data_IF_116539921557
#
_entry.id   IF_116539921557
#
_cell.length_a   1.000
_cell.length_b   1.000
_cell.length_c   1.000
_cell.angle_alpha   90.00
_cell.angle_beta   90.00
_cell.angle_gamma   90.00
#
_symmetry.space_group_name_H-M   'P 1'
#
loop_
_entity.id
_entity.type
_entity.pdbx_description
1 polymer ?
#
# COMPACT_ATOMS: atom_id res chain seq x y z
N UNK A 1 -4.33 30.94 3.12
CA UNK A 1 -3.85 30.51 1.65
C UNK A 1 -2.52 29.47 1.00
N UNK A 2 -1.75 29.52 2.05
CA UNK A 2 -1.06 28.36 2.72
C UNK A 2 -0.68 26.77 2.24
N UNK A 3 -1.99 26.54 2.68
CA UNK A 3 -2.11 24.98 3.03
C UNK A 3 -2.41 24.47 1.73
N UNK A 4 -2.67 24.51 0.41
CA UNK A 4 -3.26 24.19 -0.68
C UNK A 4 -2.21 23.76 -1.57
N UNK A 5 -1.08 24.92 -1.61
CA UNK A 5 0.19 25.27 -2.55
C UNK A 5 1.27 24.42 -2.13
N UNK A 6 1.37 24.07 -0.69
CA UNK A 6 2.43 22.82 -0.56
C UNK A 6 2.10 21.32 -1.04
N UNK A 7 0.71 20.85 -1.02
CA UNK A 7 0.29 19.52 -1.35
C UNK A 7 -0.02 19.54 -2.97
N UNK A 8 0.01 20.15 -3.60
CA UNK A 8 -0.22 20.29 -5.25
C UNK A 8 1.20 19.72 -5.42
N UNK A 9 2.37 20.61 -4.94
CA UNK A 9 3.33 20.48 -5.63
C UNK A 9 4.36 19.62 -4.95
N UNK A 10 3.98 18.93 -4.01
CA UNK A 10 4.39 17.60 -3.35
C UNK A 10 4.18 16.52 -3.75
N UNK A 11 2.32 16.29 -5.06
CA UNK A 11 1.77 15.34 -5.37
C UNK A 11 3.17 15.56 -6.80
N UNK A 12 2.87 16.74 -7.36
CA UNK A 12 4.19 17.26 -8.30
C UNK A 12 5.29 16.68 -8.54
N UNK A 13 6.26 16.20 -7.41
CA UNK A 13 7.74 15.84 -7.00
C UNK A 13 7.59 14.61 -7.28
N UNK A 14 6.65 13.79 -6.41
CA UNK A 14 7.21 11.77 -6.98
C UNK A 14 6.64 12.07 -8.39
N UNK A 15 5.54 12.49 -8.49
CA UNK A 15 5.34 12.12 -10.14
C UNK A 15 6.38 12.57 -11.14
N UNK A 16 7.02 13.86 -11.02
CA UNK A 16 8.25 14.13 -11.40
C UNK A 16 8.97 12.08 -11.56
N UNK A 17 9.47 11.96 -10.40
CA UNK A 17 10.55 11.17 -10.21
C UNK A 17 10.39 9.60 -10.76
N UNK A 18 8.73 9.49 -10.55
CA UNK A 18 8.09 8.78 -11.28
C UNK A 18 8.23 8.29 -12.67
N UNK A 19 7.40 9.27 -13.33
CA UNK A 19 7.91 9.84 -15.02
C UNK A 19 9.02 9.72 -15.34
N UNK A 20 9.91 10.19 -15.02
CA UNK A 20 11.54 10.74 -15.20
C UNK A 20 12.07 8.43 -14.81
N UNK A 21 11.86 8.12 -13.86
CA UNK A 21 12.28 7.12 -14.14
C UNK A 21 11.39 5.77 -15.23
N UNK A 22 10.56 6.06 -15.41
CA UNK A 22 9.74 5.18 -16.55
C UNK A 22 10.00 5.56 -17.75
N UNK A 23 10.25 6.89 -18.07
CA UNK A 23 10.96 7.40 -19.30
C UNK A 23 12.33 6.62 -19.64
N UNK A 24 13.14 6.44 -18.68
CA UNK A 24 14.35 5.34 -18.82
C UNK A 24 14.20 4.27 -18.91
N UNK A 25 12.53 3.63 -18.42
CA UNK A 25 12.84 2.36 -18.97
C UNK A 25 12.57 1.23 -20.28
N UNK A 26 12.32 0.17 -20.76
CA UNK A 26 12.70 -0.45 -21.58
C UNK A 26 10.49 -0.22 -22.05
N UNK A 27 10.82 0.11 -23.61
CA UNK A 27 9.30 0.02 -23.81
C UNK A 27 8.84 -0.87 -23.28
N UNK A 28 6.84 -0.89 -23.14
CA UNK A 28 6.33 -1.68 -22.49
C UNK A 28 6.48 -1.74 -21.32
N UNK A 29 6.75 -1.30 -20.39
CA UNK A 29 7.00 -1.10 -18.81
C UNK A 29 5.88 -0.35 -18.60
N UNK A 30 5.53 0.58 -19.33
CA UNK A 30 4.10 1.35 -18.32
C UNK A 30 2.69 0.77 -18.87
N UNK A 31 2.97 -0.18 -20.08
CA UNK A 31 1.98 -1.46 -20.09
C UNK A 31 1.93 -2.62 -19.13
N UNK A 32 2.95 -3.14 -18.91
CA UNK A 32 3.27 -3.91 -17.53
C UNK A 32 2.59 -3.49 -16.21
N UNK A 33 3.28 -2.37 -16.04
CA UNK A 33 2.15 -1.56 -14.46
C UNK A 33 0.68 -1.60 -14.82
N UNK A 34 0.47 -1.35 -16.02
CA UNK A 34 -0.84 -1.00 -16.29
C UNK A 34 -1.68 -2.82 -15.79
N UNK A 35 -0.83 -2.98 -16.68
CA UNK A 35 -1.82 -4.87 -16.00
C UNK A 35 -1.42 -5.29 -14.60
N UNK A 36 -0.28 -4.94 -13.82
CA UNK A 36 0.41 -5.18 -12.61
C UNK A 36 -0.75 -4.46 -11.53
N UNK A 37 -1.32 -3.80 -11.94
CA UNK A 37 -2.22 -2.41 -11.07
C UNK A 37 -3.67 -2.64 -11.57
N UNK A 38 -3.90 -4.10 -12.04
CA UNK A 38 -5.21 -4.10 -12.77
C UNK A 38 -5.91 -2.94 -13.41
N UNK A 39 -5.45 -2.12 -14.27
CA UNK A 39 -5.35 -1.05 -14.53
C UNK A 39 -5.38 -0.50 -15.96
N UNK A 40 -5.68 0.48 -16.16
CA UNK A 40 -5.30 0.94 -17.90
C UNK A 40 -4.45 2.04 -18.08
N UNK A 41 -3.96 1.82 -19.01
CA UNK A 41 -2.79 3.28 -20.13
C UNK A 41 -3.01 4.36 -19.55
N UNK A 42 -4.65 4.83 -19.34
CA UNK A 42 -5.04 6.14 -18.77
C UNK A 42 -4.50 6.48 -17.40
N UNK A 43 -5.07 4.98 -16.37
CA UNK A 43 -4.65 6.04 -14.95
C UNK A 43 -3.14 5.68 -14.75
N UNK A 44 -2.08 4.95 -15.53
CA UNK A 44 -0.53 5.20 -15.93
C UNK A 44 -0.06 6.53 -16.48
N UNK A 45 -1.20 7.27 -17.46
CA UNK A 45 -0.61 8.53 -17.58
C UNK A 45 -0.62 9.56 -16.62
N UNK A 46 -1.86 9.28 -15.68
CA UNK A 46 -2.51 10.31 -14.89
C UNK A 46 -1.78 9.82 -13.34
N UNK A 47 -1.60 8.79 -13.23
CA UNK A 47 -0.62 8.58 -11.94
C UNK A 47 1.15 9.43 -12.29
N UNK A 48 1.77 9.58 -13.67
CA UNK A 48 2.77 9.72 -13.95
C UNK A 48 2.79 11.33 -14.50
N UNK A 49 1.70 12.05 -14.56
CA UNK A 49 1.47 13.26 -15.43
C UNK A 49 1.71 14.12 -13.65
N UNK A 50 2.76 15.28 -13.51
CA UNK A 50 2.92 16.32 -12.74
C UNK A 50 1.44 17.31 -12.55
N UNK A 51 1.12 17.58 -13.78
CA UNK A 51 -0.17 18.58 -13.74
C UNK A 51 -1.27 17.55 -13.47
N UNK A 52 -1.20 16.70 -13.31
CA UNK A 52 -2.82 16.13 -12.71
C UNK A 52 -2.63 15.84 -10.92
N UNK A 53 -3.49 16.27 -10.37
CA UNK A 53 -3.28 16.66 -9.16
C UNK A 53 -3.92 15.44 -7.91
N UNK A 54 -4.23 14.32 -8.87
CA UNK A 54 -4.65 13.39 -8.11
C UNK A 54 -3.60 12.53 -7.45
N UNK A 55 -3.66 11.85 -6.54
CA UNK A 55 -3.01 11.21 -5.63
C UNK A 55 -2.53 9.94 -6.42
N UNK A 56 -1.16 9.29 -6.18
CA UNK A 56 -1.37 7.91 -6.46
C UNK A 56 -1.72 6.61 -5.03
N UNK A 57 -3.21 6.69 -5.26
CA UNK A 57 -3.54 5.25 -4.19
C UNK A 57 -2.71 4.62 -3.57
N UNK A 58 -2.26 4.94 -2.53
CA UNK A 58 -1.79 4.01 -1.99
C UNK A 58 -1.42 2.32 -1.47
N UNK A 59 -2.93 2.04 -1.82
CA UNK A 59 -3.13 0.22 -1.99
C UNK A 59 -2.13 -0.16 -3.74
N UNK A 60 -1.61 0.74 -4.52
CA UNK A 60 -0.98 0.24 -5.76
C UNK A 60 0.58 0.41 -5.20
N UNK A 61 0.63 1.32 -4.24
CA UNK A 61 2.20 1.66 -4.20
C UNK A 61 2.91 0.23 -3.94
N UNK A 62 2.84 -0.87 -3.08
CA UNK A 62 3.73 -1.99 -3.13
C UNK A 62 4.27 -2.50 -4.45
N UNK A 63 2.82 -2.58 -5.76
CA UNK A 63 3.01 -3.37 -6.81
C UNK A 63 3.54 -2.62 -7.84
N UNK A 64 3.66 -1.12 -7.43
CA UNK A 64 4.03 -0.19 -8.78
C UNK A 64 5.62 -0.30 -8.37
N UNK A 65 6.02 -0.05 -7.00
CA UNK A 65 7.33 -0.24 -6.57
C UNK A 65 7.86 -1.80 -6.89
N UNK A 66 7.91 -3.00 -7.07
CA UNK A 66 7.67 -3.74 -7.42
C UNK A 66 7.90 -4.23 -9.21
N UNK A 67 7.16 -3.84 -9.96
CA UNK A 67 6.89 -3.54 -11.18
C UNK A 67 8.43 -2.95 -11.93
N UNK A 68 8.52 -2.07 -11.51
CA UNK A 68 9.45 -0.84 -11.82
C UNK A 68 10.76 -1.09 -11.71
N UNK A 69 10.81 -1.48 -10.24
CA UNK A 69 12.05 -2.06 -10.20
C UNK A 69 13.11 -0.58 -10.10
N UNK A 70 12.89 0.11 -8.87
CA UNK A 70 13.51 1.38 -8.55
C UNK A 70 14.72 0.91 -7.91
N UNK A 71 16.14 1.79 -8.31
CA UNK A 71 17.10 1.82 -7.62
C UNK A 71 17.44 2.38 -6.01
N UNK A 72 18.02 1.73 -5.75
CA UNK A 72 17.93 2.67 -3.63
C UNK A 72 17.92 3.75 -4.08
N UNK A 73 18.40 4.67 -4.55
CA UNK A 73 18.56 6.12 -4.63
C UNK A 73 16.96 6.53 -5.35
N UNK A 74 16.33 6.06 -6.18
CA UNK A 74 15.04 6.39 -6.91
C UNK A 74 14.17 5.86 -6.21
N UNK A 75 14.31 4.99 -5.25
CA UNK A 75 13.17 4.78 -4.16
C UNK A 75 13.20 5.18 -3.16
N UNK A 76 14.04 5.60 -2.10
CA UNK A 76 14.39 6.54 -1.40
C UNK A 76 13.65 8.25 -1.72
N UNK A 77 14.16 8.74 -2.60
CA UNK A 77 13.52 9.79 -3.25
C UNK A 77 12.48 10.15 -3.47
N UNK A 78 11.92 9.01 -4.14
CA UNK A 78 10.25 8.69 -4.57
C UNK A 78 8.77 8.51 -3.09
N UNK A 79 9.77 7.61 -2.49
CA UNK A 79 9.03 7.44 -0.93
C UNK A 79 9.46 8.58 -0.35
N UNK A 80 10.13 9.55 0.20
CA UNK A 80 10.46 10.42 0.51
C UNK A 80 9.33 11.91 0.05
N UNK A 81 9.58 12.07 -1.49
CA UNK A 81 8.44 12.64 -1.78
C UNK A 81 6.81 12.75 -1.41
N UNK A 82 6.92 11.26 -1.57
CA UNK A 82 5.81 10.72 -1.48
C UNK A 82 4.96 10.98 0.17
N UNK A 83 6.05 10.49 1.26
CA UNK A 83 5.64 11.01 2.71
C UNK A 83 5.66 12.06 2.73
N UNK A 84 6.16 13.47 1.91
CA UNK A 84 5.87 14.83 2.52
C UNK A 84 4.79 15.35 1.61
N UNK A 85 4.34 14.49 0.65
CA UNK A 85 3.02 15.16 0.35
C UNK A 85 2.21 14.18 0.87
N UNK A 86 1.96 13.23 1.44
CA UNK A 86 1.39 12.63 2.14
C UNK A 86 1.52 12.12 3.61
N UNK A 87 1.44 12.73 4.20
CA UNK A 87 2.18 12.48 5.68
C UNK A 87 1.43 11.20 6.19
N UNK A 88 1.94 10.37 6.45
CA UNK A 88 1.59 8.75 7.56
C UNK A 88 0.63 7.68 6.72
N UNK A 89 0.52 8.74 5.16
CA UNK A 89 -0.19 7.51 4.18
C UNK A 89 0.53 6.31 3.55
N UNK A 90 1.55 6.42 3.64
CA UNK A 90 2.26 4.74 3.64
C UNK A 90 2.12 3.96 5.24
N UNK A 91 2.48 4.41 5.64
CA UNK A 91 2.14 4.08 7.12
C UNK A 91 0.86 3.87 7.33
N UNK A 92 -0.04 4.06 7.28
CA UNK A 92 -1.62 4.11 7.16
C UNK A 92 -2.08 3.45 5.65
N UNK A 93 -1.62 3.45 4.93
CA UNK A 93 -2.06 2.66 3.41
C UNK A 93 -2.00 1.20 3.36
N UNK A 94 0.00 0.73 3.87
CA UNK A 94 0.45 0.18 4.24
C UNK A 94 -0.21 -0.33 5.60
N UNK A 95 -1.23 -0.38 5.79
CA UNK A 95 -2.08 -1.16 7.25
C UNK A 95 -1.14 -2.34 6.80
N UNK A 96 0.04 -2.95 6.83
CA UNK A 96 0.81 -3.83 8.06
C UNK A 96 -0.53 -3.51 9.33
N UNK A 97 -1.66 -4.00 9.38
CA UNK A 97 -1.91 -4.06 10.93
C UNK A 97 -0.82 -4.17 12.24
N UNK A 98 -0.61 -3.49 12.74
CA UNK A 98 0.65 -3.52 13.23
C UNK A 98 0.40 -4.79 14.10
N UNK A 99 1.48 -6.24 13.76
CA UNK A 99 1.00 -7.03 14.10
C UNK A 99 1.81 -7.48 15.74
N UNK A 100 1.34 -7.19 16.34
CA UNK A 100 1.53 -8.16 17.56
C UNK A 100 1.49 -9.34 17.72
N UNK A 101 2.67 -10.02 18.28
CA UNK A 101 3.06 -11.39 18.41
C UNK A 101 2.68 -11.87 19.85
N UNK A 102 1.24 -13.01 20.34
CA UNK A 102 0.77 -13.69 20.96
C UNK A 102 1.59 -14.98 21.32
N UNK A 103 2.05 -15.31 22.30
CA UNK A 103 2.62 -16.58 22.49
C UNK A 103 1.15 -17.55 23.22
N UNK A 104 0.69 -18.69 22.34
CA UNK A 104 -0.18 -19.24 22.80
C UNK A 104 -0.16 -20.56 22.62
N UNK A 105 0.46 -21.59 24.03
CA UNK A 105 0.58 -23.04 23.76
C UNK A 105 -0.39 -23.87 23.15
N UNK A 106 -0.42 -24.43 22.16
CA UNK A 106 -1.33 -25.06 21.33
C UNK A 106 -0.90 -26.86 21.79
N UNK A 107 -1.78 -27.88 21.90
CA UNK A 107 -1.74 -29.32 21.82
C UNK A 107 -0.50 -29.70 20.55
N UNK A 108 0.24 -30.54 20.76
CA UNK A 108 0.40 -31.13 19.76
C UNK A 108 -0.16 -32.70 19.14
N UNK A 109 -0.52 -32.61 18.34
CA UNK A 109 -1.53 -33.74 17.87
C UNK A 109 -0.97 -35.12 17.53
N UNK A 110 0.72 -35.38 17.44
CA UNK A 110 1.15 -36.14 17.34
C UNK A 110 1.88 -37.04 15.61
N UNK A 111 0.99 -35.47 14.90
CA UNK A 111 1.37 -35.80 13.27
C UNK A 111 1.56 -34.72 12.97
N UNK A 112 2.56 -34.28 12.24
CA UNK A 112 3.29 -32.94 11.25
C UNK A 112 2.15 -32.49 10.44
N UNK A 113 1.59 -33.31 10.18
CA UNK A 113 0.43 -33.11 9.31
C UNK A 113 -0.80 -32.30 9.67
N UNK A 114 -1.25 -32.72 10.72
CA UNK A 114 -2.63 -32.65 11.88
C UNK A 114 -2.02 -31.30 11.98
N UNK A 115 -1.06 -31.56 12.64
CA UNK A 115 -0.58 -30.12 13.44
C UNK A 115 -0.31 -28.68 12.52
N UNK A 116 0.31 -28.59 11.03
CA UNK A 116 -0.22 -28.17 10.12
C UNK A 116 -1.50 -27.44 9.62
N UNK A 117 -2.60 -28.69 9.85
CA UNK A 117 -3.66 -28.24 9.52
C UNK A 117 -4.34 -27.58 10.61
N UNK A 118 -3.77 -27.64 11.95
CA UNK A 118 -4.52 -26.78 13.44
C UNK A 118 -3.89 -25.77 13.12
N UNK A 119 -2.69 -25.32 12.68
CA UNK A 119 -2.24 -24.07 12.64
C UNK A 119 -3.00 -23.43 11.33
N UNK A 120 -3.02 -24.10 10.74
CA UNK A 120 -4.03 -23.00 9.16
C UNK A 120 -5.44 -23.07 10.07
N UNK A 121 -5.93 -23.50 10.87
CA UNK A 121 -7.26 -22.91 11.42
C UNK A 121 -7.18 -21.76 12.43
N UNK A 122 -5.89 -21.73 12.97
CA UNK A 122 -6.24 -21.07 13.82
C UNK A 122 -5.69 -19.05 13.68
N UNK A 123 -4.76 -19.64 12.04
CA UNK A 123 -4.98 -18.32 11.57
C UNK A 123 -6.13 -17.80 10.92
N UNK A 124 -6.64 -19.04 10.18
CA UNK A 124 -7.98 -18.52 9.58
C UNK A 124 -8.97 -17.47 10.98
N UNK A 125 -9.07 -18.25 12.25
CA UNK A 125 -9.68 -17.87 12.79
C UNK A 125 -9.31 -16.67 13.34
N UNK A 126 -7.96 -16.09 13.61
CA UNK A 126 -7.21 -14.79 14.07
C UNK A 126 -7.72 -13.88 13.32
N UNK A 127 -7.87 -14.34 11.67
CA UNK A 127 -8.17 -13.46 10.84
C UNK A 127 -9.64 -13.05 10.76
N UNK A 128 -10.50 -13.83 11.34
CA UNK A 128 -12.29 -13.92 11.20
C UNK A 128 -12.34 -13.03 12.58
N UNK A 129 -11.61 -13.13 13.63
CA UNK A 129 -11.78 -12.20 14.57
C UNK A 129 -11.41 -10.75 14.73
N UNK A 130 -9.83 -10.37 14.28
CA UNK A 130 -9.45 -9.31 13.56
C UNK A 130 -10.44 -8.50 12.71
N UNK A 131 -11.22 -8.97 12.13
CA UNK A 131 -12.07 -8.24 11.20
C UNK A 131 -13.53 -8.06 11.83
N UNK A 132 -13.86 -9.54 13.08
CA UNK A 132 -15.22 -9.01 13.64
C UNK A 132 -14.73 -7.57 14.24
N UNK A 133 -13.53 -7.81 15.08
CA UNK A 133 -13.22 -6.32 16.33
C UNK A 133 -13.01 -4.95 15.07
N UNK A 134 -12.59 -5.19 14.39
CA UNK A 134 -12.69 -4.07 13.45
C UNK A 134 -14.18 -3.20 13.24
N UNK A 135 -14.86 -4.07 12.74
CA UNK A 135 -16.34 -3.85 12.56
C UNK A 135 -17.06 -3.56 13.69
N UNK A 136 -16.84 -3.83 14.71
CA UNK A 136 -17.32 -3.30 16.06
C UNK A 136 -17.26 -1.86 16.95
N UNK A 137 -15.96 -1.43 15.90
CA UNK A 137 -15.23 -0.09 16.83
C UNK A 137 -15.30 0.80 15.21
N UNK A 138 -16.26 0.28 14.49
CA UNK A 138 -16.77 0.95 13.51
C UNK A 138 -18.55 1.41 14.27
N UNK A 139 -18.92 1.12 14.88
CA UNK A 139 -20.68 1.19 15.36
C UNK A 139 -20.82 1.99 16.71
N UNK A 140 -19.63 1.83 17.54
CA UNK A 140 -19.61 3.07 18.38
C UNK A 140 -19.45 4.34 18.55
N UNK A 141 -19.00 5.17 17.10
CA UNK A 141 -18.39 6.10 16.81
C UNK A 141 -20.28 6.62 16.46
N UNK A 142 -21.53 6.23 15.87
CA UNK A 142 -22.52 6.98 15.61
C UNK A 142 -23.88 7.06 16.57
N UNK A 143 -23.50 6.80 17.86
CA UNK A 143 -24.55 6.88 18.92
C UNK A 143 -24.46 8.04 19.99
N UNK A 144 -23.64 8.80 19.34
CA UNK A 144 -23.28 9.95 20.43
C UNK A 144 -23.70 11.11 19.58
N UNK A 145 -25.40 11.68 18.84
CA UNK A 145 -25.58 12.64 18.53
C UNK A 145 -26.97 12.75 18.73
#
# INVERSE_FOLDING_TARGET
VTGEDGRDGGVAAYKTILRDVLDRRPAGTRQRLAGALGTNRSFISQITNPAYPVPIPPQHMPLLLDTIHLSASERTAFLAAYERAHPGRLSGGAQRQAVRTIAIDVPDLGDAARNAAFDGMVKDLIARLARFAEGEAGRHGEDER
#
